data_IF_222382370411
#
_entry.id   IF_222382370411
#
_cell.length_a   1.000
_cell.length_b   1.000
_cell.length_c   1.000
_cell.angle_alpha   90.00
_cell.angle_beta   90.00
_cell.angle_gamma   90.00
#
_symmetry.space_group_name_H-M   'P 1'
#
loop_
_entity.id
_entity.type
_entity.pdbx_description
1 polymer ?
#
# COMPACT_ATOMS: atom_id res chain seq x y z
N UNK A 1 -10.99 -7.54 10.83
CA UNK A 1 -10.30 -7.29 9.43
C UNK A 1 -10.64 -5.86 9.24
N UNK A 2 -9.48 -5.13 9.61
CA UNK A 2 -9.54 -3.47 9.33
C UNK A 2 -9.00 -3.34 7.96
N UNK A 3 -8.80 -1.96 7.11
CA UNK A 3 -8.30 -1.89 5.70
C UNK A 3 -7.86 -0.46 5.72
N UNK A 4 -6.91 0.08 6.41
CA UNK A 4 -6.28 1.30 6.47
C UNK A 4 -4.97 1.99 5.18
N UNK A 5 -5.90 2.72 4.56
CA UNK A 5 -4.62 3.26 3.74
C UNK A 5 -4.46 5.11 4.59
N UNK A 6 -2.95 5.16 4.33
CA UNK A 6 -2.04 6.07 4.71
C UNK A 6 -1.95 7.04 3.77
N UNK A 7 -2.61 8.20 3.88
CA UNK A 7 -2.59 8.97 2.56
C UNK A 7 -2.49 10.48 2.80
N UNK A 8 -1.88 11.35 2.10
CA UNK A 8 -1.44 12.74 2.15
C UNK A 8 -0.76 12.91 0.97
N UNK A 9 -1.98 13.77 -0.30
CA UNK A 9 -1.40 14.74 -1.19
C UNK A 9 0.63 15.23 -1.02
N UNK A 10 0.31 15.29 0.30
CA UNK A 10 2.11 15.83 0.06
C UNK A 10 2.85 15.14 0.73
N UNK A 11 4.41 15.40 0.28
CA UNK A 11 5.21 14.12 -0.01
C UNK A 11 5.75 14.85 1.66
N UNK A 12 6.44 13.53 2.02
CA UNK A 12 7.45 14.03 3.60
C UNK A 12 6.41 14.22 4.80
N UNK A 13 5.50 14.17 4.30
CA UNK A 13 4.78 13.85 5.97
C UNK A 13 4.25 12.57 6.86
N UNK A 14 4.89 11.65 6.80
CA UNK A 14 5.30 10.36 7.69
C UNK A 14 4.63 9.56 7.17
N UNK A 15 3.92 9.33 6.19
CA UNK A 15 2.96 8.24 5.42
C UNK A 15 3.60 7.06 5.35
N UNK A 16 4.81 6.79 5.04
CA UNK A 16 5.75 5.23 4.86
C UNK A 16 6.05 4.74 6.35
N UNK A 17 6.46 6.52 7.00
CA UNK A 17 6.93 5.81 8.65
C UNK A 17 6.06 5.43 9.33
N UNK A 18 4.80 5.75 9.17
CA UNK A 18 3.68 5.69 9.81
C UNK A 18 2.61 4.66 9.37
N UNK A 19 2.98 3.94 8.39
CA UNK A 19 2.29 2.80 7.79
C UNK A 19 3.55 1.79 7.87
N UNK A 20 4.65 1.78 8.21
CA UNK A 20 5.63 0.54 8.28
C UNK A 20 5.64 0.70 10.50
N UNK A 21 5.29 1.57 10.91
CA UNK A 21 5.07 1.71 12.28
C UNK A 21 3.80 0.64 13.09
N UNK A 22 2.60 1.09 12.15
CA UNK A 22 1.83 0.37 11.97
C UNK A 22 1.56 -0.89 11.76
N UNK A 23 1.96 -1.59 11.04
CA UNK A 23 2.57 -2.95 10.46
C UNK A 23 3.33 -3.43 11.71
N UNK A 24 4.75 -3.28 12.30
CA UNK A 24 5.43 -3.74 12.95
C UNK A 24 4.74 -3.73 14.54
N UNK A 25 3.95 -2.79 15.00
CA UNK A 25 3.27 -2.39 16.43
C UNK A 25 2.16 -3.67 16.54
N UNK A 26 1.36 -3.52 15.24
CA UNK A 26 0.00 -4.41 15.41
C UNK A 26 0.83 -5.81 15.24
N UNK A 27 1.78 -6.57 14.15
CA UNK A 27 2.20 -7.46 14.58
C UNK A 27 2.60 -7.73 15.42
N UNK A 28 3.45 -6.92 16.10
CA UNK A 28 4.43 -7.28 17.89
C UNK A 28 2.87 -7.86 18.76
N UNK A 29 1.83 -7.48 18.53
CA UNK A 29 0.87 -7.55 19.25
C UNK A 29 -0.05 -8.72 19.16
N UNK A 30 0.84 -9.35 18.14
CA UNK A 30 0.24 -10.94 17.58
C UNK A 30 -1.31 -10.68 16.31
N UNK A 31 -1.31 -10.06 15.80
CA UNK A 31 -2.35 -9.79 14.62
C UNK A 31 -1.81 -10.15 13.50
N UNK A 32 -2.37 -10.51 12.63
CA UNK A 32 -2.09 -10.99 11.12
C UNK A 32 -2.16 -9.99 10.38
N UNK A 33 -0.96 -9.16 10.15
CA UNK A 33 -1.14 -8.19 8.95
C UNK A 33 -0.52 -8.26 8.09
N UNK A 34 -1.12 -7.66 6.97
CA UNK A 34 -0.39 -7.24 5.38
C UNK A 34 -0.05 -5.67 5.27
N UNK A 35 1.32 -5.44 4.50
CA UNK A 35 1.47 -4.04 4.27
C UNK A 35 1.63 -3.91 2.63
N UNK A 36 1.24 -3.08 2.09
CA UNK A 36 0.86 -3.00 0.78
C UNK A 36 1.65 -1.70 0.14
N UNK A 37 2.57 -1.80 -0.31
CA UNK A 37 3.44 -0.60 -1.01
C UNK A 37 2.25 -0.16 -2.41
N UNK A 38 1.74 0.92 -2.34
CA UNK A 38 1.69 1.77 -3.58
C UNK A 38 2.02 2.93 -4.02
N UNK A 39 3.19 3.04 -3.43
CA UNK A 39 3.76 4.15 -4.17
C UNK A 39 5.19 3.52 -4.72
N UNK A 40 5.35 3.77 -6.37
CA UNK A 40 6.32 3.84 -7.69
C UNK A 40 7.68 4.25 -6.57
N UNK A 41 7.99 4.54 -5.67
CA UNK A 41 9.39 4.72 -5.04
C UNK A 41 9.64 3.90 -3.95
N UNK A 42 8.77 3.08 -3.78
CA UNK A 42 9.05 1.76 -3.05
C UNK A 42 9.33 1.80 -1.46
N UNK A 43 9.81 2.85 -1.22
CA UNK A 43 10.27 3.59 0.16
C UNK A 43 9.48 2.52 1.20
N UNK A 44 8.19 1.77 1.80
CA UNK A 44 7.82 1.03 2.17
C UNK A 44 8.73 -0.21 1.80
N UNK A 45 8.56 -0.70 0.95
CA UNK A 45 9.02 -1.83 0.84
C UNK A 45 10.41 -1.89 0.91
N UNK A 46 11.22 -0.97 0.76
CA UNK A 46 12.82 -0.90 0.79
C UNK A 46 12.99 -0.69 2.64
N UNK A 47 12.43 -0.23 3.03
CA UNK A 47 12.16 -0.19 5.04
C UNK A 47 11.37 -1.65 5.45
N UNK A 48 10.89 -2.50 4.89
CA UNK A 48 10.67 -3.67 5.32
C UNK A 48 11.90 -4.72 4.75
N UNK A 49 12.23 -4.12 4.28
CA UNK A 49 13.17 -5.38 3.56
C UNK A 49 13.23 -6.50 2.20
N UNK A 50 11.72 -6.13 1.89
CA UNK A 50 11.34 -6.71 0.77
C UNK A 50 12.02 -6.30 -0.56
N UNK A 51 12.10 -7.63 -1.33
CA UNK A 51 12.86 -7.68 -2.72
C UNK A 51 11.98 -6.66 -3.45
N UNK A 52 11.93 -6.40 -4.48
CA UNK A 52 11.14 -5.33 -5.65
C UNK A 52 12.06 -5.33 -7.14
N UNK A 53 12.74 -6.34 -7.03
CA UNK A 53 13.53 -6.77 -8.39
C UNK A 53 13.39 -8.47 -9.03
N UNK A 54 12.49 -8.19 -10.12
CA UNK A 54 12.25 -9.99 -10.66
C UNK A 54 11.21 -10.77 -10.33
N UNK A 55 10.70 -9.33 -9.13
CA UNK A 55 9.61 -10.54 -8.43
C UNK A 55 8.24 -9.63 -8.69
N UNK A 56 6.97 -10.28 -8.48
CA UNK A 56 5.46 -9.67 -8.99
C UNK A 56 5.65 -8.61 -7.34
N UNK A 57 5.18 -7.81 -7.73
CA UNK A 57 5.02 -6.43 -6.93
C UNK A 57 3.43 -5.93 -6.88
N UNK A 58 3.19 -4.56 -6.48
CA UNK A 58 1.61 -4.04 -6.87
C UNK A 58 1.71 -3.87 -8.04
N UNK A 59 2.89 -3.59 -9.18
CA UNK A 59 2.99 -3.26 -10.41
C UNK A 59 2.09 -4.42 -11.38
N UNK A 60 2.59 -5.42 -11.30
CA UNK A 60 1.90 -7.07 -12.03
C UNK A 60 0.77 -7.02 -10.95
N UNK A 61 0.16 -7.09 -9.92
CA UNK A 61 -1.07 -7.46 -9.43
C UNK A 61 -1.96 -6.61 -9.58
N UNK A 62 -1.88 -4.81 -10.30
CA UNK A 62 -2.79 -4.04 -10.26
C UNK A 62 -3.03 -4.32 -12.07
N UNK A 63 -2.01 -5.35 -12.60
CA UNK A 63 -2.52 -5.37 -14.38
C UNK A 63 -2.93 -6.76 -13.79
N UNK A 64 -3.34 -7.07 -13.33
CA UNK A 64 -3.36 -9.00 -13.35
C UNK A 64 -2.60 -10.27 -13.61
N UNK A 65 -1.35 -9.53 -13.68
CA UNK A 65 -0.32 -10.18 -14.46
C UNK A 65 0.20 -11.36 -13.14
N UNK A 66 -0.18 -10.82 -12.02
CA UNK A 66 0.24 -11.58 -10.99
C UNK A 66 -1.15 -11.87 -9.93
N UNK A 67 -0.75 -12.64 -9.06
CA UNK A 67 -1.90 -12.87 -8.01
C UNK A 67 -1.88 -12.23 -6.53
N UNK A 68 -2.06 -12.01 -5.53
CA UNK A 68 -1.91 -11.58 -4.77
C UNK A 68 -1.05 -12.24 -3.86
N UNK A 69 -0.84 -13.69 -3.95
CA UNK A 69 -0.34 -14.58 -2.73
C UNK A 69 1.27 -15.27 -3.91
N UNK A 70 1.33 -14.58 -4.93
CA UNK A 70 3.19 -14.65 -5.98
C UNK A 70 3.31 -13.34 -5.52
N UNK A 71 2.73 -11.96 -5.05
CA UNK A 71 2.96 -11.11 -5.23
C UNK A 71 3.45 -11.05 -3.37
N UNK A 72 3.10 -11.47 -2.63
CA UNK A 72 2.89 -11.73 -0.86
C UNK A 72 4.59 -11.97 -0.67
N UNK A 73 5.13 -11.27 0.33
CA UNK A 73 6.33 -11.78 0.97
C UNK A 73 6.46 -11.44 2.15
N UNK A 74 6.86 -12.49 3.05
CA UNK A 74 7.23 -12.21 4.86
C UNK A 74 8.29 -11.79 5.37
N UNK A 75 8.10 -10.58 5.79
CA UNK A 75 9.15 -9.91 6.39
C UNK A 75 10.08 -10.68 7.62
N UNK A 76 10.99 -9.90 7.56
CA UNK A 76 11.76 -10.31 9.30
C UNK A 76 10.86 -9.60 10.08
N UNK A 77 10.20 -8.59 9.97
CA UNK A 77 9.35 -7.92 11.14
C UNK A 77 8.09 -8.15 11.61
N UNK A 78 7.60 -9.82 11.18
CA UNK A 78 7.12 -10.25 11.10
C UNK A 78 5.36 -9.76 11.12
N UNK A 79 5.77 -9.42 9.68
CA UNK A 79 4.00 -9.21 8.84
C UNK A 79 4.65 -9.70 7.42
N UNK A 80 3.23 -9.31 6.74
CA UNK A 80 3.48 -9.67 5.48
C UNK A 80 3.20 -8.75 4.55
N UNK A 81 3.98 -8.67 3.09
CA UNK A 81 4.18 -7.21 2.46
C UNK A 81 3.84 -7.68 0.90
N UNK A 82 3.16 -7.06 0.22
CA UNK A 82 3.22 -6.83 -1.22
C UNK A 82 3.86 -5.32 -1.46
N UNK A 83 5.43 -5.15 -2.01
CA UNK A 83 6.47 -4.56 -2.38
C UNK A 83 6.25 -3.79 -4.05
N UNK A 84 6.04 -2.79 -3.69
CA UNK A 84 5.94 -1.86 -5.28
C UNK A 84 7.86 -1.78 -5.39
N UNK A 85 7.84 -1.42 -6.92
CA UNK A 85 9.00 -0.69 -7.29
C UNK A 85 8.51 0.78 -8.57
N UNK A 86 9.27 1.04 -9.47
CA UNK A 86 9.23 2.42 -10.16
C UNK A 86 8.46 1.71 -11.20
N UNK A 87 7.65 0.89 -11.62
CA UNK A 87 7.15 -0.01 -12.80
C UNK A 87 5.79 0.18 -12.47
N UNK A 88 5.37 0.36 -11.45
CA UNK A 88 3.75 1.19 -10.35
C UNK A 88 3.76 2.56 -11.37
N UNK A 89 4.63 3.31 -11.34
CA UNK A 89 4.02 4.79 -11.91
C UNK A 89 3.61 4.35 -13.64
N UNK A 90 4.05 3.60 -14.64
CA UNK A 90 3.69 2.92 -15.42
C UNK A 90 2.22 2.38 -15.88
N UNK A 91 1.60 1.82 -14.13
CA UNK A 91 0.38 1.60 -14.19
C UNK A 91 -0.84 3.40 -14.22
N UNK A 92 -0.36 3.55 -13.91
CA UNK A 92 -0.77 4.59 -13.61
C UNK A 92 -1.42 5.44 -14.57
N UNK A 93 -0.26 5.32 -15.63
CA UNK A 93 -1.44 5.93 -17.11
C UNK A 93 -1.69 4.71 -17.68
N UNK A 94 -1.23 3.44 -17.25
CA UNK A 94 -2.12 2.47 -18.71
C UNK A 94 -3.27 1.92 -18.02
N UNK A 95 -3.75 2.17 -16.93
CA UNK A 95 -5.14 1.95 -16.13
C UNK A 95 -5.99 2.84 -17.14
N UNK A 96 -6.35 2.83 -17.85
CA UNK A 96 -7.16 3.58 -18.63
C UNK A 96 -9.08 3.13 -18.89
N UNK A 97 -9.18 1.81 -18.63
CA UNK A 97 -10.20 0.53 -18.03
C UNK A 97 -11.06 1.60 -17.28
N UNK A 98 -12.10 1.25 -17.84
CA UNK A 98 -13.67 1.14 -17.09
C UNK A 98 -13.16 0.17 -15.83
N UNK A 99 -13.29 0.99 -14.49
CA UNK A 99 -13.29 0.55 -13.28
C UNK A 99 -11.77 -0.35 -12.73
N UNK A 100 -11.05 0.90 -13.11
CA UNK A 100 -9.51 1.06 -13.07
C UNK A 100 -9.04 0.92 -11.13
N UNK A 101 -10.24 2.08 -10.79
CA UNK A 101 -10.27 2.24 -9.07
C UNK A 101 -10.31 0.94 -8.39
N UNK A 102 -11.03 -0.32 -8.93
CA UNK A 102 -11.09 -1.52 -7.96
C UNK A 102 -10.32 -2.60 -8.13
N UNK A 103 -9.02 -2.41 -9.21
CA UNK A 103 -8.60 -3.06 -9.53
C UNK A 103 -7.51 -3.90 -8.01
N UNK A 104 -6.91 -2.89 -7.29
CA UNK A 104 -6.53 -3.60 -5.82
C UNK A 104 -7.44 -4.19 -5.32
N UNK A 105 -8.67 -3.71 -4.93
CA UNK A 105 -9.93 -4.30 -4.04
C UNK A 105 -10.43 -5.23 -4.71
N UNK A 106 -9.89 -5.80 -6.07
CA UNK A 106 -10.50 -7.22 -6.50
C UNK A 106 -9.21 -7.98 -6.73
N UNK A 107 -8.14 -7.70 -6.33
CA UNK A 107 -7.14 -8.44 -6.40
C UNK A 107 -6.86 -9.04 -4.82
N UNK A 108 -6.88 -7.84 -3.58
CA UNK A 108 -6.94 -8.49 -2.08
C UNK A 108 -8.10 -9.27 -1.71
N UNK A 109 -9.52 -8.89 -1.94
CA UNK A 109 -10.17 -9.25 -1.87
C UNK A 109 -10.44 -11.06 -1.70
N UNK A 110 -9.76 -11.69 -2.43
CA UNK A 110 -9.99 -13.02 -2.34
C UNK A 110 -8.86 -13.40 -1.21
N UNK A 111 -8.38 -12.80 -0.32
CA UNK A 111 -7.01 -13.24 0.48
C UNK A 111 -7.44 -12.49 1.81
N UNK A 112 -8.26 -11.36 1.74
CA UNK A 112 -8.30 -10.19 2.88
C UNK A 112 -8.37 -10.62 4.08
N UNK A 113 -9.59 -11.73 4.16
CA UNK A 113 -9.58 -12.62 5.30
C UNK A 113 -8.76 -12.80 6.25
N UNK A 114 -7.72 -13.49 5.54
CA UNK A 114 -6.49 -13.99 6.55
C UNK A 114 -5.90 -13.15 7.21
N UNK A 115 -6.05 -11.75 7.19
CA UNK A 115 -5.34 -10.72 7.75
C UNK A 115 -6.29 -10.25 9.04
N UNK A 116 -5.89 -9.46 9.72
CA UNK A 116 -6.81 -8.89 10.68
C UNK A 116 -6.91 -7.60 10.25
N UNK A 117 -5.38 -6.97 9.93
CA UNK A 117 -5.08 -5.58 9.38
C UNK A 117 -4.47 -5.93 8.06
N UNK A 118 -4.93 -5.12 7.60
CA UNK A 118 -4.35 -4.57 5.78
C UNK A 118 -4.33 -3.32 6.03
N UNK A 119 -2.53 -2.49 5.95
CA UNK A 119 -2.51 -1.22 5.53
C UNK A 119 -1.45 -0.92 4.60
N UNK A 120 -2.10 -0.04 3.91
CA UNK A 120 -2.20 0.43 2.20
C UNK A 120 -1.36 1.95 2.65
N UNK A 121 0.20 1.75 2.21
CA UNK A 121 0.92 2.92 1.53
C UNK A 121 0.68 3.49 0.19
N UNK A 122 0.84 4.60 0.25
CA UNK A 122 0.22 5.47 -1.09
C UNK A 122 1.20 6.46 -1.45
N UNK A 123 1.22 6.56 -2.35
CA UNK A 123 2.16 7.83 -3.38
C UNK A 123 1.50 9.42 -2.39
N UNK A 124 2.60 10.50 -3.04
CA UNK A 124 2.34 11.46 -2.32
C UNK A 124 1.15 12.16 -3.50
N UNK A 125 0.25 11.73 -4.32
CA UNK A 125 -0.99 12.45 -4.96
C UNK A 125 -1.83 12.13 -4.72
N UNK A 126 -3.27 12.31 -5.31
CA UNK A 126 -4.52 11.84 -5.57
C UNK A 126 -4.65 11.72 -6.60
N UNK A 127 -3.96 10.76 -7.76
CA UNK A 127 -4.14 9.73 -8.84
C UNK A 127 -4.78 8.24 -8.52
N UNK A 128 -4.92 7.26 -9.71
CA UNK A 128 -5.36 6.67 -9.75
C UNK A 128 -5.23 5.28 -8.32
N UNK A 129 -3.85 5.78 -8.50
CA UNK A 129 -3.13 4.56 -7.46
C UNK A 129 -3.89 5.10 -5.58
N UNK A 130 -3.76 5.97 -5.56
CA UNK A 130 -4.29 6.45 -4.07
C UNK A 130 -5.89 6.25 -3.70
N UNK A 131 -6.80 6.35 -5.57
CA UNK A 131 -8.10 6.61 -5.41
C UNK A 131 -8.34 4.75 -5.09
N UNK A 132 -7.34 3.96 -5.75
CA UNK A 132 -7.25 2.17 -5.66
C UNK A 132 -7.45 1.84 -4.17
N UNK A 133 -6.06 2.70 -3.38
CA UNK A 133 -6.23 2.81 -1.94
C UNK A 133 -7.62 3.02 -1.20
N UNK A 134 -8.35 4.10 -2.01
CA UNK A 134 -9.41 4.65 -1.01
C UNK A 134 -10.51 3.83 -1.14
N UNK A 135 -10.66 3.25 -2.67
CA UNK A 135 -12.03 1.89 -3.21
C UNK A 135 -12.15 0.80 -2.00
N UNK A 136 -10.60 0.60 -1.82
CA UNK A 136 -10.22 -0.43 -0.77
C UNK A 136 -10.57 -0.66 0.71
N UNK A 137 -9.61 0.94 0.76
CA UNK A 137 -9.93 0.96 2.41
C UNK A 137 -11.43 0.99 3.47
N UNK A 138 -11.85 0.82 4.65
CA UNK A 138 -12.57 0.71 5.20
C UNK A 138 -12.49 2.33 6.17
N UNK A 139 -10.96 2.22 6.39
CA UNK A 139 -10.75 3.78 7.14
C UNK A 139 -9.27 4.50 6.42
N UNK A 140 -9.43 5.61 6.67
CA UNK A 140 -8.27 6.39 6.14
C UNK A 140 -7.40 7.20 7.54
N UNK A 141 -6.45 7.41 6.93
CA UNK A 141 -5.66 7.64 8.16
C UNK A 141 -4.58 8.72 7.53
N UNK A 142 -4.87 9.91 8.17
CA UNK A 142 -4.02 11.06 7.29
C UNK A 142 -3.06 11.72 8.32
N UNK A 143 -1.74 11.00 7.96
CA UNK A 143 -0.38 12.31 8.70
C UNK A 143 -0.18 13.45 8.38
N UNK A 144 -0.07 14.08 9.03
CA UNK A 144 0.25 15.55 9.30
C UNK A 144 1.36 16.06 10.04
N UNK A 145 2.26 16.47 9.34
CA UNK A 145 3.30 17.30 10.16
C UNK A 145 3.04 18.68 10.87
N UNK A 146 3.35 18.76 12.10
CA UNK A 146 2.85 20.33 13.27
C UNK A 146 3.46 21.40 12.43
N UNK A 147 2.94 21.89 11.37
CA UNK A 147 3.49 23.17 10.69
C UNK A 147 2.99 23.99 9.88
N UNK A 148 2.83 25.14 9.33
CA UNK A 148 1.94 26.14 9.02
C UNK A 148 0.99 26.09 7.84
N UNK A 149 1.80 24.41 7.27
CA UNK A 149 0.77 24.34 6.01
C UNK A 149 -0.37 22.56 6.21
N UNK A 150 -0.10 22.20 7.70
CA UNK A 150 -0.73 21.10 8.28
C UNK A 150 -2.29 21.33 7.85
N UNK A 151 -3.12 22.45 7.80
CA UNK A 151 -4.95 22.67 7.79
C UNK A 151 -4.69 22.73 6.20
N UNK A 152 -4.00 23.08 5.34
CA UNK A 152 -4.35 24.08 4.29
C UNK A 152 -3.83 22.66 3.15
N UNK A 153 -5.07 22.08 2.75
CA UNK A 153 -4.78 20.59 1.76
C UNK A 153 -5.77 20.06 1.70
#
# INVERSE_FOLDING_TARGET
MQIIAVANQKGGVGKTTTSHAMCAGLAEKGFKVLGIDLDPQGNFSTACGAENYNVPTSYELMKEEASAEEAIQQTKSGFDVIPSNIMLAGAEQELSQTGKEYRLKEAISPIAGNYDFIIIDTPPSLGVLTVNAFTFASDILIPTTAGIFAATG
#
